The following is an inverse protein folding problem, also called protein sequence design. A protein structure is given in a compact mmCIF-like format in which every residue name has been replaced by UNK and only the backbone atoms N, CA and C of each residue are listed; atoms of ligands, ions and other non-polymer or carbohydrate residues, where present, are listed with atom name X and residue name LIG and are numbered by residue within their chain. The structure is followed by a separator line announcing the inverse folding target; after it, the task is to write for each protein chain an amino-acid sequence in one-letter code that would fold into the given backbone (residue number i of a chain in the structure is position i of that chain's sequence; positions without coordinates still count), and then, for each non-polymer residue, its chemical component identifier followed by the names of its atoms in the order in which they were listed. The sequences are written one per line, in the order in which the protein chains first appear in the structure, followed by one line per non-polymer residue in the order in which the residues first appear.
data_IF_473886245078
#
_entry.id   IF_473886245078
#
_cell.length_a   1.000
_cell.length_b   1.000
_cell.length_c   1.000
_cell.angle_alpha   90.00
_cell.angle_beta   90.00
_cell.angle_gamma   90.00
#
_symmetry.space_group_name_H-M   'P 1'
#
loop_
_entity.id
_entity.type
_entity.pdbx_description
1 polymer ?
#
# COMPACT_ATOMS: atom_id res chain seq x y z
N UNK A 1 1.84 19.98 -10.35
CA UNK A 1 1.62 19.12 -9.55
C UNK A 1 2.73 18.09 -9.67
N UNK A 2 2.86 17.91 -7.63
CA UNK A 2 4.44 17.54 -7.62
C UNK A 2 4.33 15.88 -7.60
N UNK A 3 5.01 15.34 -9.15
CA UNK A 3 5.34 13.95 -9.18
C UNK A 3 5.52 13.05 -8.21
N UNK A 4 6.14 13.14 -6.99
CA UNK A 4 6.35 12.37 -6.79
C UNK A 4 5.33 11.42 -5.59
N UNK A 5 4.43 11.71 -5.83
CA UNK A 5 3.06 11.27 -4.95
C UNK A 5 2.28 10.83 -6.29
N UNK A 6 2.54 10.91 -7.28
CA UNK A 6 1.91 9.87 -8.69
C UNK A 6 2.42 8.48 -8.54
N UNK A 7 1.56 7.46 -8.69
CA UNK A 7 1.74 6.35 -9.46
C UNK A 7 3.43 6.18 -10.57
N UNK A 8 3.52 5.31 -10.29
CA UNK A 8 4.83 5.05 -11.58
C UNK A 8 3.82 4.58 -12.93
N UNK A 9 4.34 4.98 -13.87
CA UNK A 9 3.38 4.88 -14.91
C UNK A 9 4.22 3.74 -15.83
N UNK A 10 3.14 2.95 -16.48
CA UNK A 10 4.10 1.48 -17.21
C UNK A 10 4.52 2.34 -18.33
N UNK A 11 4.39 3.24 -18.66
CA UNK A 11 5.56 3.41 -19.76
C UNK A 11 6.86 4.25 -19.37
N UNK A 12 7.19 4.52 -17.95
CA UNK A 12 8.29 4.42 -17.62
C UNK A 12 9.32 3.09 -17.37
N UNK A 13 8.02 2.27 -16.36
CA UNK A 13 8.79 1.25 -16.05
C UNK A 13 7.00 0.12 -16.15
N UNK A 14 7.68 -1.12 -16.54
CA UNK A 14 6.70 -1.99 -17.09
C UNK A 14 5.81 -2.35 -15.27
N UNK A 15 4.91 -2.41 -15.57
CA UNK A 15 4.11 -3.18 -14.53
C UNK A 15 4.43 -3.78 -13.50
N UNK A 16 5.06 -5.21 -14.52
CA UNK A 16 5.43 -6.57 -13.52
C UNK A 16 6.93 -6.25 -13.17
N UNK A 17 7.85 -5.40 -13.35
CA UNK A 17 9.12 -4.67 -13.03
C UNK A 17 8.66 -4.06 -12.34
N UNK A 18 9.92 -3.62 -10.60
CA UNK A 18 10.10 -3.16 -10.01
C UNK A 18 9.82 -3.78 -8.37
N UNK A 19 9.84 -2.41 -7.47
CA UNK A 19 9.20 -2.79 -6.20
C UNK A 19 7.87 -2.90 -6.14
N UNK A 20 6.97 -3.59 -5.94
CA UNK A 20 5.48 -3.58 -5.63
C UNK A 20 4.81 -2.92 -4.45
N UNK A 21 4.78 -1.88 -4.74
CA UNK A 21 3.82 -0.55 -3.41
C UNK A 21 2.61 -1.09 -3.87
N UNK A 22 1.44 -0.79 -2.75
CA UNK A 22 -0.17 -0.25 -3.26
C UNK A 22 -0.20 0.76 -4.29
N UNK A 23 -0.44 0.11 -5.40
CA UNK A 23 -1.05 0.92 -7.05
C UNK A 23 0.37 1.83 -7.10
N UNK A 24 1.65 1.14 -7.14
CA UNK A 24 3.01 1.92 -7.13
C UNK A 24 2.96 3.36 -6.57
N UNK A 25 2.46 3.27 -6.12
CA UNK A 25 2.65 4.48 -4.69
C UNK A 25 4.11 4.45 -4.65
N UNK A 26 4.59 5.90 -4.19
CA UNK A 26 6.06 5.99 -3.35
C UNK A 26 5.80 5.27 -1.68
N UNK A 27 6.62 4.55 -1.68
CA UNK A 27 7.12 3.92 -0.43
C UNK A 27 7.44 5.37 0.66
N UNK A 28 6.65 5.41 1.82
CA UNK A 28 7.21 7.11 2.63
C UNK A 28 6.92 5.69 3.94
N UNK A 29 8.39 5.97 4.94
CA UNK A 29 8.47 5.68 5.98
C UNK A 29 8.49 7.16 7.15
N UNK A 30 8.03 7.23 8.39
CA UNK A 30 7.77 8.45 9.33
C UNK A 30 8.76 8.86 9.51
N UNK A 31 10.49 9.00 9.21
CA UNK A 31 11.50 9.73 9.10
C UNK A 31 11.79 9.59 7.88
N UNK A 32 11.20 9.46 6.50
CA UNK A 32 10.71 10.57 5.70
C UNK A 32 10.55 11.78 5.15
N UNK A 33 11.41 12.85 4.57
CA UNK A 33 11.11 13.93 4.15
C UNK A 33 9.68 14.45 4.15
N UNK A 34 9.10 13.47 3.10
CA UNK A 34 7.68 14.00 3.34
C UNK A 34 6.80 13.00 3.35
N UNK A 35 6.95 12.81 4.84
CA UNK A 35 5.60 11.86 5.38
C UNK A 35 4.80 12.80 6.14
N UNK A 36 4.88 14.23 6.17
CA UNK A 36 4.29 15.34 6.50
C UNK A 36 3.18 15.32 5.72
N UNK A 37 3.51 15.45 4.22
CA UNK A 37 2.94 15.62 3.12
C UNK A 37 1.80 14.84 2.46
N UNK A 38 2.09 13.14 3.19
CA UNK A 38 0.95 12.32 2.66
C UNK A 38 -0.47 13.05 3.49
N UNK A 39 -1.58 13.28 2.50
CA UNK A 39 -2.91 12.90 2.71
C UNK A 39 -3.57 11.65 3.18
N UNK A 40 -3.24 10.61 2.41
CA UNK A 40 -3.77 9.29 2.17
C UNK A 40 -2.86 8.36 2.74
N UNK A 41 -2.27 7.65 3.88
CA UNK A 41 -1.83 6.62 3.77
C UNK A 41 -2.05 5.21 3.77
N UNK A 42 -1.50 4.43 3.07
CA UNK A 42 -2.11 2.85 2.90
C UNK A 42 -1.07 2.13 3.57
N UNK A 43 -1.51 1.47 4.87
CA UNK A 43 -1.16 0.39 5.57
C UNK A 43 -1.51 -0.76 5.47
N UNK A 44 -0.23 -1.36 5.41
CA UNK A 44 -0.75 -3.04 5.85
C UNK A 44 -0.72 -3.71 7.24
N UNK A 45 -1.75 -4.63 7.54
CA UNK A 45 -2.15 -5.62 8.78
C UNK A 45 -1.68 -7.04 8.41
N UNK A 46 -0.86 -7.48 8.33
CA UNK A 46 -0.91 -8.75 7.73
C UNK A 46 -0.80 -9.28 8.65
N UNK A 47 -1.88 -9.89 9.77
CA UNK A 47 -2.05 -10.92 10.66
C UNK A 47 -3.17 -11.64 10.73
N UNK A 48 -3.27 -13.07 11.05
CA UNK A 48 -4.27 -14.06 10.52
C UNK A 48 -4.05 -14.77 12.05
N UNK A 49 -4.15 -14.54 13.08
CA UNK A 49 -3.77 -15.21 14.31
C UNK A 49 -5.05 -15.96 14.92
N UNK A 50 -6.13 -14.80 14.59
CA UNK A 50 -7.63 -15.56 15.01
C UNK A 50 -7.78 -16.01 14.18
N UNK A 51 -8.12 -16.53 12.83
CA UNK A 51 -8.65 -17.13 12.15
C UNK A 51 -8.84 -18.76 12.68
N UNK A 52 -9.93 -19.02 12.63
CA UNK A 52 -10.42 -20.34 13.23
C UNK A 52 -10.48 -21.50 12.10
N UNK A 53 -10.87 -20.93 10.58
CA UNK A 53 -10.86 -22.19 9.21
C UNK A 53 -9.74 -22.21 8.73
N UNK A 54 -9.37 -21.03 7.91
CA UNK A 54 -8.50 -21.08 6.95
C UNK A 54 -7.52 -19.94 6.95
N UNK A 55 -6.39 -20.60 7.37
CA UNK A 55 -5.18 -19.66 7.40
C UNK A 55 -4.80 -18.90 5.94
N UNK A 56 -4.27 -17.94 6.25
CA UNK A 56 -3.15 -16.94 5.12
C UNK A 56 -3.75 -15.60 4.70
N UNK A 57 -4.85 -14.97 5.90
CA UNK A 57 -5.25 -13.41 5.55
C UNK A 57 -3.56 -12.72 5.73
N UNK A 58 -2.66 -13.44 6.34
CA UNK A 58 -1.30 -12.43 6.79
C UNK A 58 -0.45 -11.91 5.30
N UNK A 59 -1.14 -12.54 4.41
CA UNK A 59 -0.24 -12.72 3.48
C UNK A 59 -1.20 -11.47 2.50
N UNK A 60 -2.45 -11.20 3.16
CA UNK A 60 -2.80 -10.03 2.44
C UNK A 60 -2.35 -8.40 1.73
N UNK A 61 -2.03 -7.98 2.80
CA UNK A 61 -0.88 -6.79 2.05
C UNK A 61 0.05 -6.96 0.99
N UNK A 62 0.67 -7.84 0.74
CA UNK A 62 1.50 -8.41 -0.05
C UNK A 62 0.83 -8.82 -1.49
N UNK A 63 -0.47 -9.38 -0.79
CA UNK A 63 -0.80 -10.11 -2.71
C UNK A 63 -1.58 -8.94 -3.10
N UNK A 64 -2.45 -7.55 -2.05
CA UNK A 64 -2.97 -6.43 -2.82
C UNK A 64 -2.17 -5.77 -3.68
N UNK A 65 -0.36 -5.64 -2.69
CA UNK A 65 0.22 -4.59 -3.42
C UNK A 65 0.65 -5.51 -4.74
N UNK A 66 1.11 -6.76 -4.75
CA UNK A 66 1.51 -7.08 -6.62
C UNK A 66 -0.03 -6.97 -7.00
N UNK A 67 -1.16 -7.23 -7.18
CA UNK A 67 -2.12 -7.23 -7.86
C UNK A 67 -2.67 -5.70 -7.92
N UNK A 68 -2.71 -4.96 -7.22
CA UNK A 68 -2.39 -3.55 -6.89
C UNK A 68 -1.67 -2.43 -8.53
N UNK A 69 -1.04 -3.05 -8.87
CA UNK A 69 0.59 -3.01 -9.54
C UNK A 69 -0.40 -2.87 -11.30
N UNK A 70 -1.50 -3.46 -11.42
CA UNK A 70 -2.11 -3.79 -12.77
C UNK A 70 -3.61 -2.56 -13.06
N UNK A 71 -3.68 -1.77 -11.96
CA UNK A 71 -4.10 -0.60 -11.99
C UNK A 71 -4.15 0.55 -12.69
N UNK A 72 -5.29 1.30 -13.37
CA UNK A 72 -5.00 2.48 -13.70
C UNK A 72 -5.16 3.37 -12.86
N UNK A 73 -4.00 4.81 -13.04
CA UNK A 73 -4.27 5.95 -12.48
C UNK A 73 -5.85 6.81 -12.58
N UNK A 74 -6.79 6.03 -13.60
CA UNK A 74 -8.16 7.23 -14.05
C UNK A 74 -9.25 5.67 -13.73
N UNK A 75 -10.07 6.37 -13.46
CA UNK A 75 -11.39 5.50 -13.19
C UNK A 75 -11.86 5.24 -14.89
N UNK A 76 -12.21 4.24 -15.43
CA UNK A 76 -12.52 4.01 -16.82
C UNK A 76 -13.91 4.43 -17.23
N UNK A 77 -14.81 4.57 -16.19
CA UNK A 77 -16.13 5.02 -16.28
C UNK A 77 -16.41 6.75 -15.94
N UNK A 78 -16.19 7.11 -14.72
CA UNK A 78 -16.01 8.09 -13.99
C UNK A 78 -15.07 9.29 -14.80
N UNK A 79 -13.59 8.85 -15.05
CA UNK A 79 -12.57 9.63 -15.42
C UNK A 79 -12.41 9.88 -14.11
N UNK A 80 -12.72 10.06 -13.01
CA UNK A 80 -11.66 10.38 -12.04
C UNK A 80 -10.23 10.20 -11.36
N UNK A 81 -9.63 10.61 -11.87
CA UNK A 81 -8.17 10.60 -10.87
C UNK A 81 -7.78 10.99 -9.58
N UNK A 82 -7.69 10.00 -8.69
CA UNK A 82 -7.62 9.88 -7.66
C UNK A 82 -6.55 10.53 -6.77
N UNK A 83 -4.97 10.04 -7.92
CA UNK A 83 -3.68 10.37 -7.36
C UNK A 83 -3.57 12.09 -7.76
N UNK A 84 -4.25 12.24 -8.43
CA UNK A 84 -3.97 14.07 -8.54
C UNK A 84 -5.00 14.82 -7.67
N UNK A 85 -5.72 14.09 -7.00
CA UNK A 85 -6.66 14.96 -6.02
C UNK A 85 -5.81 14.26 -4.56
N UNK A 86 -5.01 14.14 -4.33
CA UNK A 86 -4.95 13.60 -3.29
C UNK A 86 -3.41 12.64 -2.86
N UNK A 87 -2.25 13.47 -2.28
CA UNK A 87 -1.47 12.79 -2.12
C UNK A 87 -1.44 11.79 -1.67
N UNK A 88 -1.01 10.37 -2.09
CA UNK A 88 -1.67 9.31 -1.30
C UNK A 88 0.16 8.42 -1.31
N UNK A 89 -0.02 7.91 -0.59
CA UNK A 89 1.83 6.77 -0.50
C UNK A 89 1.20 5.20 0.35
N UNK A 90 2.22 4.91 0.04
CA UNK A 90 2.71 3.13 0.92
C UNK A 90 3.01 3.30 2.25
N UNK A 91 2.34 3.39 3.15
CA UNK A 91 3.70 3.59 4.26
C UNK A 91 4.06 1.98 5.01
N UNK A 92 3.74 0.82 4.26
CA UNK A 92 4.30 -0.40 4.60
C UNK A 92 3.22 -0.95 5.59
N UNK A 93 3.83 -1.89 6.36
CA UNK A 93 3.02 -2.93 6.79
C UNK A 93 3.42 -2.45 8.75
N UNK A 94 2.51 -2.79 9.47
CA UNK A 94 2.80 -2.62 10.87
C UNK A 94 3.06 -4.13 11.48
N UNK A 95 4.42 -4.10 11.68
CA UNK A 95 5.12 -5.42 12.19
C UNK A 95 4.72 -6.39 12.87
N UNK A 96 3.69 -7.37 12.92
CA UNK A 96 3.28 -8.35 13.97
C UNK A 96 4.10 -9.48 14.39
N UNK A 97 3.70 -9.47 15.72
CA UNK A 97 4.12 -10.97 16.65
C UNK A 97 2.98 -12.03 16.31
N UNK A 98 4.22 -13.03 15.33
CA UNK A 98 3.05 -13.92 14.92
C UNK A 98 3.01 -15.70 15.99
N UNK A 99 3.38 -14.90 17.40
CA UNK A 99 3.28 -16.09 18.65
C UNK A 99 2.51 -15.17 19.83
N UNK A 100 2.31 -13.95 19.51
CA UNK A 100 1.32 -13.35 20.24
C UNK A 100 0.62 -12.56 19.89
N UNK A 101 -0.96 -13.00 19.61
CA UNK A 101 -2.02 -11.86 19.13
C UNK A 101 -1.92 -10.85 19.88
N UNK A 102 -2.46 -11.00 21.45
CA UNK A 102 -2.43 -9.67 22.12
C UNK A 102 -1.48 -8.47 21.62
N UNK A 103 -0.53 -9.02 21.74
CA UNK A 103 1.15 -7.83 20.99
C UNK A 103 1.04 -7.48 20.08
N UNK A 104 0.42 -8.08 18.84
CA UNK A 104 0.14 -7.58 17.59
C UNK A 104 -1.16 -6.92 17.53
N UNK A 105 -2.16 -7.11 18.47
CA UNK A 105 -2.92 -5.92 18.36
C UNK A 105 -2.94 -4.61 18.96
N UNK A 106 -2.00 -4.72 20.10
CA UNK A 106 -1.06 -3.76 20.76
C UNK A 106 -0.66 -2.68 19.42
N UNK A 107 0.16 -3.13 18.41
CA UNK A 107 1.16 -2.61 17.12
C UNK A 107 0.41 -2.02 16.39
N UNK A 108 -1.03 -2.33 16.27
CA UNK A 108 -1.84 -1.90 15.15
C UNK A 108 -2.86 -0.58 15.25
#
# INVERSE_FOLDING_TARGET
MDTFFKPISGMDLPRFAGIPTFMRLPHVTPDHPRYRDVEIGLVGLPFDGGVSNRPGPRHGPRALRDASTMIRAQHPVSLVRPFEMARCADLGDVGPNPVDGPDTLARF
#
